data_IF_108550983772
#
_entry.id   IF_108550983772
#
_cell.length_a   1.000
_cell.length_b   1.000
_cell.length_c   1.000
_cell.angle_alpha   90.00
_cell.angle_beta   90.00
_cell.angle_gamma   90.00
#
_symmetry.space_group_name_H-M   'P 1'
#
loop_
_entity.id
_entity.type
_entity.pdbx_description
1 polymer ?
#
# COMPACT_ATOMS: atom_id res chain seq x y z
N UNK A 1 5.40 17.07 -0.56
CA UNK A 1 5.11 15.89 -1.72
C UNK A 1 5.01 14.69 -0.45
N UNK A 2 3.58 13.81 -0.25
CA UNK A 2 3.61 12.81 0.13
C UNK A 2 4.09 11.17 -0.43
N UNK A 3 4.34 10.23 0.21
CA UNK A 3 4.66 9.14 0.27
C UNK A 3 3.12 8.65 -0.31
N UNK A 4 2.95 8.20 -1.20
CA UNK A 4 1.57 6.93 -1.96
C UNK A 4 2.33 5.52 -1.67
N UNK A 5 1.33 4.47 -0.59
CA UNK A 5 1.69 3.26 0.01
C UNK A 5 0.90 2.31 -0.88
N UNK A 6 1.54 1.14 -1.75
CA UNK A 6 0.82 0.13 -2.29
C UNK A 6 1.24 -1.54 -1.13
N UNK A 7 0.52 -2.31 -0.66
CA UNK A 7 1.06 -2.87 0.31
C UNK A 7 -0.15 -3.97 -0.37
N UNK A 8 0.74 -5.73 -0.10
CA UNK A 8 0.37 -6.67 -0.38
C UNK A 8 -0.20 -7.09 1.15
N UNK A 9 -1.25 -7.03 1.68
CA UNK A 9 -2.18 -8.16 2.23
C UNK A 9 -2.40 -9.45 2.29
N UNK A 10 -1.82 -10.32 2.95
CA UNK A 10 -2.35 -11.77 3.33
C UNK A 10 -3.51 -11.60 3.41
N UNK A 11 -4.60 -12.35 2.46
CA UNK A 11 -6.01 -12.07 2.91
C UNK A 11 -6.53 -13.30 3.77
N UNK A 12 -5.60 -14.61 4.26
CA UNK A 12 -5.29 -15.54 5.06
C UNK A 12 -5.36 -15.31 6.76
N UNK A 13 -4.32 -14.61 6.44
CA UNK A 13 -3.52 -14.07 8.06
C UNK A 13 -4.99 -12.88 8.16
N UNK A 14 -5.11 -11.96 7.51
CA UNK A 14 -5.84 -10.83 7.81
C UNK A 14 -7.53 -11.62 8.48
N UNK A 15 -8.10 -12.07 7.75
CA UNK A 15 -8.80 -13.27 8.31
C UNK A 15 -9.16 -13.67 9.01
N UNK A 16 -8.11 -15.02 9.39
CA UNK A 16 -7.88 -15.26 10.60
C UNK A 16 -7.99 -14.65 11.74
N UNK A 17 -7.35 -13.14 11.85
CA UNK A 17 -6.86 -12.43 12.65
C UNK A 17 -8.09 -11.61 13.05
N UNK A 18 -9.16 -11.32 12.36
CA UNK A 18 -10.30 -11.10 12.89
C UNK A 18 -11.26 -11.89 13.12
N UNK A 19 -11.49 -13.20 13.13
CA UNK A 19 -12.15 -13.87 13.62
C UNK A 19 -11.49 -13.94 14.74
N UNK A 20 -10.45 -13.88 15.62
CA UNK A 20 -9.89 -13.84 17.05
C UNK A 20 -10.42 -12.95 17.88
N UNK A 21 -11.04 -13.84 19.44
CA UNK A 21 -11.20 -12.62 19.95
C UNK A 21 -10.12 -11.47 19.91
N UNK A 22 -10.61 -10.26 20.71
CA UNK A 22 -9.69 -9.21 21.11
C UNK A 22 -8.49 -9.65 21.84
N UNK A 23 -9.10 -10.85 23.38
CA UNK A 23 -8.41 -11.51 24.29
C UNK A 23 -7.35 -12.29 23.80
N UNK A 24 -7.36 -12.84 22.56
CA UNK A 24 -6.26 -13.91 22.19
C UNK A 24 -5.53 -12.94 21.51
N UNK A 25 -6.35 -11.52 20.52
CA UNK A 25 -5.25 -10.77 20.16
C UNK A 25 -4.13 -10.28 20.64
N UNK A 26 -4.96 -9.20 22.02
CA UNK A 26 -3.90 -8.75 22.89
C UNK A 26 -2.62 -9.68 23.38
N UNK A 27 -2.86 -11.24 23.85
CA UNK A 27 -1.91 -11.96 24.43
C UNK A 27 -0.98 -12.32 23.31
N UNK A 28 -1.38 -12.63 22.05
CA UNK A 28 -0.62 -13.00 21.01
C UNK A 28 -0.06 -12.04 20.95
N UNK A 29 -0.11 -10.63 20.67
CA UNK A 29 0.63 -9.58 20.72
C UNK A 29 1.60 -9.39 21.18
N UNK A 30 1.38 -9.91 22.63
CA UNK A 30 2.34 -9.54 23.96
C UNK A 30 2.94 -10.14 24.20
N UNK A 31 2.79 -11.57 23.99
CA UNK A 31 3.95 -12.74 23.77
C UNK A 31 4.79 -12.61 22.25
N UNK A 32 4.13 -12.38 21.72
CA UNK A 32 4.91 -12.43 20.05
C UNK A 32 4.30 -13.52 20.16
N UNK A 33 3.45 -14.28 19.82
CA UNK A 33 3.11 -15.51 19.77
C UNK A 33 2.71 -15.39 18.08
N UNK A 34 2.43 -14.43 17.28
CA UNK A 34 2.18 -14.36 16.11
C UNK A 34 3.06 -14.15 15.14
N UNK A 35 4.37 -13.86 15.73
CA UNK A 35 5.18 -13.51 15.06
C UNK A 35 5.50 -14.69 13.44
N UNK A 36 5.36 -15.78 14.03
CA UNK A 36 5.12 -17.29 13.36
C UNK A 36 3.88 -17.01 12.34
N UNK A 37 2.96 -16.39 12.06
CA UNK A 37 1.70 -16.45 11.24
C UNK A 37 1.71 -15.21 10.58
N UNK A 38 2.97 -14.13 10.41
CA UNK A 38 3.15 -13.11 9.86
C UNK A 38 3.61 -13.79 8.64
N UNK A 39 3.26 -13.23 7.24
CA UNK A 39 3.18 -13.88 6.24
C UNK A 39 4.86 -13.76 6.15
N UNK A 40 5.28 -14.73 4.97
CA UNK A 40 6.58 -14.33 4.23
C UNK A 40 6.98 -12.74 3.85
N UNK A 41 8.08 -11.89 4.14
CA UNK A 41 8.15 -10.85 3.40
C UNK A 41 9.13 -10.78 2.34
N UNK A 42 9.16 -10.26 0.90
CA UNK A 42 10.03 -10.38 0.16
C UNK A 42 10.84 -9.47 0.10
N UNK A 43 12.49 -9.93 0.37
CA UNK A 43 13.45 -9.41 0.66
C UNK A 43 13.69 -7.67 -0.33
N UNK A 44 12.64 -7.74 -0.96
CA UNK A 44 13.04 -6.66 -2.43
C UNK A 44 12.20 -5.61 -1.83
N UNK A 45 11.39 -5.62 -1.06
CA UNK A 45 10.23 -4.62 -0.32
C UNK A 45 10.60 -4.45 1.32
N UNK A 46 9.93 -3.29 1.38
CA UNK A 46 10.03 -2.66 3.08
C UNK A 46 8.34 -3.33 3.66
N UNK A 47 9.23 -4.05 4.91
CA UNK A 47 7.88 -4.39 5.65
C UNK A 47 8.33 -3.64 6.73
N UNK A 48 6.95 -3.30 7.67
CA UNK A 48 6.85 -2.34 9.08
C UNK A 48 7.40 -3.59 9.83
N UNK A 49 7.85 -3.51 11.17
CA UNK A 49 8.76 -3.88 12.23
C UNK A 49 7.75 -4.72 13.16
N UNK A 50 7.69 -5.97 13.34
CA UNK A 50 7.03 -6.43 14.80
C UNK A 50 6.86 -6.11 15.88
N UNK A 51 7.81 -5.49 16.14
CA UNK A 51 7.78 -4.74 17.65
C UNK A 51 7.19 -3.80 17.83
N UNK A 52 7.14 -3.05 16.41
CA UNK A 52 6.23 -1.59 15.92
C UNK A 52 4.56 -1.62 16.11
N UNK A 53 4.25 -2.25 15.28
CA UNK A 53 3.10 -3.32 15.17
C UNK A 53 2.39 -3.83 16.67
N UNK A 54 3.16 -4.91 16.47
CA UNK A 54 2.56 -5.44 18.04
C UNK A 54 2.45 -4.15 19.09
N UNK A 55 3.23 -3.08 19.19
CA UNK A 55 3.19 -1.80 20.13
C UNK A 55 2.20 -1.15 19.90
N UNK A 56 1.25 -0.60 18.19
CA UNK A 56 0.38 -0.04 17.64
C UNK A 56 -0.65 -0.86 18.05
N UNK A 57 -1.20 -1.73 18.20
CA UNK A 57 -2.04 -2.64 18.03
C UNK A 57 -2.58 -2.61 19.93
N UNK A 58 -1.32 -2.80 20.60
CA UNK A 58 -1.46 -2.87 22.08
C UNK A 58 -2.02 -1.28 22.65
N UNK A 59 -1.43 -0.41 21.97
CA UNK A 59 -1.74 1.04 22.43
C UNK A 59 -3.24 0.96 21.85
N UNK A 60 -3.91 0.82 20.86
CA UNK A 60 -4.65 0.81 20.10
C UNK A 60 -6.13 0.35 21.14
N UNK A 61 -5.60 -0.92 21.80
CA UNK A 61 -6.50 -1.40 23.18
C UNK A 61 -6.46 -0.68 24.21
N UNK A 62 -5.02 -0.50 24.72
CA UNK A 62 -5.00 0.21 26.05
C UNK A 62 -6.23 2.09 25.87
N UNK A 63 -6.22 2.45 24.78
CA UNK A 63 -6.89 3.82 24.31
C UNK A 63 -7.90 3.23 24.15
N UNK A 64 -9.15 1.65 23.65
CA UNK A 64 -10.11 2.07 23.32
C UNK A 64 -11.10 1.48 24.76
N UNK A 65 -12.45 2.53 25.10
CA UNK A 65 -13.40 2.59 25.73
C UNK A 65 -14.64 1.29 25.30
N UNK A 66 -14.56 0.43 26.55
CA UNK A 66 -15.74 -0.49 26.54
C UNK A 66 -15.81 -1.46 25.72
N UNK A 67 -14.68 -2.12 25.48
CA UNK A 67 -14.24 -2.97 24.43
C UNK A 67 -14.45 -4.49 24.76
N UNK A 68 -15.24 -5.46 24.70
CA UNK A 68 -15.24 -6.97 24.89
C UNK A 68 -14.73 -7.88 23.88
N UNK A 69 -13.04 -7.87 25.26
CA UNK A 69 -12.27 -8.31 25.22
C UNK A 69 -12.38 -10.41 24.29
N UNK A 70 -13.74 -10.76 25.04
CA UNK A 70 -14.24 -11.82 24.38
C UNK A 70 -14.47 -12.09 23.17
N UNK A 71 -14.61 -11.10 22.44
CA UNK A 71 -15.64 -11.10 21.17
C UNK A 71 -14.76 -10.90 20.23
N UNK A 72 -14.51 -10.98 18.99
CA UNK A 72 -13.97 -10.46 17.72
C UNK A 72 -14.34 -8.49 17.71
N UNK A 73 -13.84 -7.95 16.56
CA UNK A 73 -12.76 -6.65 16.32
C UNK A 73 -14.20 -6.64 15.54
N UNK A 74 -15.18 -7.70 14.77
CA UNK A 74 -16.41 -7.29 14.55
C UNK A 74 -17.60 -7.20 15.10
N UNK A 75 -17.35 -7.41 16.52
CA UNK A 75 -18.48 -7.55 17.09
C UNK A 75 -18.50 -6.49 18.11
N UNK A 76 -17.65 -5.80 18.23
CA UNK A 76 -17.64 -4.45 19.44
C UNK A 76 -18.30 -3.33 18.99
N UNK A 77 -18.63 -3.25 20.13
CA UNK A 77 -19.73 -1.32 20.00
C UNK A 77 -19.10 -0.33 20.10
N UNK A 78 -18.02 0.12 19.39
CA UNK A 78 -17.07 0.45 18.91
C UNK A 78 -17.32 2.11 17.76
N UNK A 79 -16.95 3.20 18.25
CA UNK A 79 -17.07 4.08 17.07
C UNK A 79 -15.90 3.88 15.66
N UNK A 80 -16.72 3.77 14.31
CA UNK A 80 -16.23 3.52 13.22
C UNK A 80 -15.23 3.92 12.47
N UNK A 81 -14.29 4.61 13.51
CA UNK A 81 -13.56 5.50 13.66
C UNK A 81 -12.45 4.66 14.02
N UNK A 82 -12.72 4.02 15.21
CA UNK A 82 -11.73 3.19 16.15
C UNK A 82 -11.83 1.71 15.59
N UNK A 83 -12.74 1.31 15.36
CA UNK A 83 -12.56 0.08 14.25
C UNK A 83 -11.57 -0.13 13.26
N UNK A 84 -11.44 1.11 12.38
CA UNK A 84 -10.51 1.46 11.26
C UNK A 84 -9.70 1.27 10.85
N UNK A 85 -8.97 1.92 12.68
CA UNK A 85 -7.54 2.07 13.20
C UNK A 85 -7.43 0.54 13.26
N UNK A 86 -8.54 -0.63 14.16
CA UNK A 86 -7.83 -1.49 14.21
C UNK A 86 -7.68 -2.29 13.26
N UNK A 87 -8.72 -1.97 12.10
CA UNK A 87 -8.51 -2.56 10.93
C UNK A 87 -7.36 -2.37 9.82
N UNK A 88 -6.66 -1.65 10.11
CA UNK A 88 -5.35 -1.25 9.21
C UNK A 88 -4.44 -1.75 10.61
N UNK A 89 -4.21 -1.42 11.55
CA UNK A 89 -3.41 -2.52 12.30
C UNK A 89 -2.96 -3.73 12.05
N UNK A 90 -3.98 -4.69 11.91
CA UNK A 90 -4.20 -5.76 11.61
C UNK A 90 -4.07 -6.07 10.16
N UNK A 91 -4.31 -5.25 9.13
CA UNK A 91 -3.98 -5.51 7.69
C UNK A 91 -2.39 -4.90 7.57
N UNK A 92 -1.86 -3.92 8.36
CA UNK A 92 -0.48 -3.98 8.55
C UNK A 92 0.42 -4.73 9.11
N UNK A 93 -0.21 -6.01 9.73
CA UNK A 93 0.20 -6.99 10.30
C UNK A 93 0.38 -7.98 9.16
N UNK A 94 -0.83 -8.27 9.03
CA UNK A 94 -0.70 -9.06 7.73
C UNK A 94 -0.14 -8.40 6.21
N UNK A 95 0.81 -7.75 6.14
CA UNK A 95 1.62 -7.21 5.02
C UNK A 95 2.64 -8.17 4.58
N UNK A 96 3.02 -8.45 3.66
CA UNK A 96 3.71 -8.97 3.01
C UNK A 96 4.97 -8.15 2.18
N UNK A 97 4.51 -7.04 1.69
CA UNK A 97 5.69 -6.23 0.98
C UNK A 97 4.99 -5.01 0.92
N UNK A 98 5.49 -3.81 1.01
CA UNK A 98 5.12 -2.23 0.89
C UNK A 98 6.12 -1.96 -0.36
N UNK A 99 5.01 -0.77 -1.43
CA UNK A 99 5.81 -0.49 -2.41
C UNK A 99 5.49 1.09 -2.15
N UNK A 100 6.29 1.88 -2.02
CA UNK A 100 6.15 3.43 -2.22
C UNK A 100 6.74 4.56 -2.61
N UNK A 101 6.31 5.17 -3.21
CA UNK A 101 6.47 7.00 -3.81
C UNK A 101 5.85 8.34 -3.88
N UNK A 102 7.00 9.27 -3.54
CA UNK A 102 6.04 10.15 -3.94
C UNK A 102 5.44 10.51 -4.76
N UNK A 103 4.42 11.34 -4.31
CA UNK A 103 3.01 11.19 -4.99
C UNK A 103 3.23 11.88 -6.28
N UNK A 104 3.69 12.87 -6.89
CA UNK A 104 4.40 13.77 -8.07
C UNK A 104 5.31 12.63 -9.10
N UNK A 105 5.92 11.49 -8.43
CA UNK A 105 6.15 10.55 -9.34
C UNK A 105 5.19 9.64 -10.15
N UNK A 106 4.59 9.47 -9.15
CA UNK A 106 3.03 8.08 -9.92
C UNK A 106 2.46 9.06 -10.80
N UNK A 107 2.60 10.49 -11.52
CA UNK A 107 2.07 10.37 -13.12
C UNK A 107 2.73 9.80 -13.84
N UNK A 108 4.82 10.12 -13.66
CA UNK A 108 5.28 9.91 -14.70
C UNK A 108 5.11 7.48 -14.90
N UNK A 109 4.89 7.08 -13.83
CA UNK A 109 4.83 5.63 -13.67
C UNK A 109 3.64 5.14 -14.19
N UNK A 110 2.42 6.10 -14.10
CA UNK A 110 1.41 5.10 -14.02
C UNK A 110 0.71 6.39 -16.04
N UNK A 111 0.95 7.56 -16.00
CA UNK A 111 -0.09 7.73 -17.28
C UNK A 111 0.83 7.38 -18.76
N UNK A 112 2.26 7.09 -18.85
CA UNK A 112 2.45 6.42 -19.94
C UNK A 112 2.09 5.24 -20.69
N UNK A 113 1.71 4.54 -19.32
CA UNK A 113 0.92 2.84 -19.83
C UNK A 113 0.10 3.21 -20.04
N UNK A 114 -1.27 3.96 -19.41
CA UNK A 114 -2.67 4.02 -19.42
C UNK A 114 -2.53 4.87 -20.59
N UNK A 115 -2.26 5.83 -21.49
CA UNK A 115 -2.36 6.68 -22.54
C UNK A 115 -3.12 7.43 -22.10
N UNK A 116 -3.37 7.85 -20.73
CA UNK A 116 -4.50 9.22 -20.62
C UNK A 116 -4.11 9.94 -19.08
N UNK A 117 -4.39 11.48 -18.84
CA UNK A 117 -3.83 11.95 -18.02
C UNK A 117 -4.81 11.80 -16.62
N UNK A 118 -3.91 12.06 -15.53
CA UNK A 118 -4.13 12.11 -14.15
C UNK A 118 -4.48 13.34 -14.05
N UNK A 119 -5.76 13.52 -13.53
CA UNK A 119 -6.01 14.84 -13.42
C UNK A 119 -5.11 15.42 -11.89
N UNK A 120 -5.71 14.49 -11.05
CA UNK A 120 -5.21 14.94 -8.77
C UNK A 120 -4.37 13.09 -8.26
N UNK A 121 -3.69 13.60 -7.59
CA UNK A 121 -3.24 13.01 -6.42
C UNK A 121 -4.01 12.03 -6.12
N UNK A 122 -5.52 12.56 -6.00
CA UNK A 122 -6.28 11.50 -5.19
C UNK A 122 -7.03 10.32 -5.95
N UNK A 123 -7.02 10.27 -7.42
CA UNK A 123 -6.92 9.17 -8.05
C UNK A 123 -5.70 7.99 -7.72
N UNK A 124 -4.57 8.07 -7.63
CA UNK A 124 -3.67 7.42 -6.82
C UNK A 124 -4.34 6.21 -5.14
N UNK A 125 -5.35 6.93 -5.23
CA UNK A 125 -6.36 5.78 -4.13
C UNK A 125 -7.70 5.41 -5.02
N UNK A 126 -7.75 5.70 -5.80
CA UNK A 126 -8.56 4.76 -6.48
C UNK A 126 -8.23 2.58 -6.74
N UNK A 127 -8.85 2.06 -6.11
CA UNK A 127 -8.84 0.62 -6.56
C UNK A 127 -8.78 0.53 -8.39
N UNK A 128 -9.59 0.99 -8.59
CA UNK A 128 -10.21 1.13 -10.34
C UNK A 128 -8.94 1.66 -11.25
N UNK A 129 -8.39 2.72 -10.91
CA UNK A 129 -6.90 2.82 -11.56
C UNK A 129 -6.07 1.97 -11.29
N UNK A 130 -5.98 1.36 -10.28
CA UNK A 130 -4.88 0.71 -9.84
C UNK A 130 -5.20 -1.02 -11.04
N UNK A 131 -6.81 -1.23 -10.68
CA UNK A 131 -7.03 -2.32 -11.34
C UNK A 131 -6.06 -2.03 -12.99
N UNK A 132 -7.01 -1.31 -13.78
CA UNK A 132 -6.46 -0.83 -15.17
C UNK A 132 -5.35 -0.70 -15.25
N UNK A 133 -4.83 -0.20 -14.16
CA UNK A 133 -2.91 -0.21 -14.15
C UNK A 133 -2.25 -1.41 -14.27
N UNK A 134 -2.74 -2.31 -13.39
CA UNK A 134 -2.03 -3.67 -13.50
C UNK A 134 -2.73 -4.69 -14.34
N UNK A 135 -3.64 -4.53 -15.64
CA UNK A 135 -4.22 -4.85 -16.80
C UNK A 135 -3.21 -4.60 -17.86
N UNK A 136 -3.01 -3.42 -17.70
CA UNK A 136 -2.19 -2.70 -19.12
C UNK A 136 -0.54 -3.22 -18.97
N UNK A 137 -0.24 -3.40 -17.63
CA UNK A 137 1.39 -3.50 -17.01
C UNK A 137 1.38 -4.92 -17.03
N UNK A 138 0.15 -6.06 -17.45
CA UNK A 138 0.16 -7.56 -17.43
C UNK A 138 0.27 -7.86 -19.05
N UNK A 139 0.05 -6.54 -19.89
CA UNK A 139 0.17 -6.77 -21.58
C UNK A 139 1.54 -6.20 -22.52
N UNK A 140 2.76 -5.85 -21.14
CA UNK A 140 3.95 -5.25 -21.42
C UNK A 140 4.84 -5.98 -20.67
N UNK A 141 5.87 -6.06 -20.76
CA UNK A 141 7.52 -6.97 -20.56
C UNK A 141 7.82 -5.09 -19.93
N UNK A 142 8.52 -5.80 -18.82
CA UNK A 142 9.39 -5.11 -17.92
C UNK A 142 10.16 -3.90 -18.51
N UNK A 143 11.05 -4.33 -19.13
CA UNK A 143 11.90 -3.34 -20.15
C UNK A 143 11.14 -2.34 -20.79
N UNK A 144 9.90 -2.94 -21.41
CA UNK A 144 8.80 -1.58 -22.20
C UNK A 144 8.46 -1.13 -21.54
N UNK A 145 7.70 -1.00 -20.64
CA UNK A 145 7.52 -0.51 -19.80
C UNK A 145 8.64 0.44 -18.85
N UNK A 146 9.92 0.08 -18.06
CA UNK A 146 10.53 0.89 -18.20
C UNK A 146 11.24 2.15 -19.27
N UNK A 147 11.34 1.46 -19.71
CA UNK A 147 11.16 2.49 -21.16
C UNK A 147 10.69 3.63 -21.54
N UNK A 148 9.52 2.95 -21.54
CA UNK A 148 8.07 4.23 -21.46
C UNK A 148 8.31 5.01 -20.75
N UNK A 149 8.62 5.05 -19.33
CA UNK A 149 8.59 5.67 -18.46
C UNK A 149 9.61 6.86 -18.55
N UNK A 150 10.81 6.24 -18.65
CA UNK A 150 12.08 6.82 -18.65
C UNK A 150 12.12 8.03 -20.16
N UNK A 151 11.37 7.69 -21.56
CA UNK A 151 10.95 8.53 -22.82
C UNK A 151 10.59 9.20 -22.41
N UNK A 152 8.89 9.12 -21.37
CA UNK A 152 7.93 10.08 -21.20
C UNK A 152 8.64 11.26 -19.76
N UNK A 153 9.33 10.92 -19.08
CA UNK A 153 9.93 11.58 -18.39
C UNK A 153 11.28 12.30 -18.82
N UNK A 154 12.03 12.55 -20.15
CA UNK A 154 12.75 13.32 -20.89
C UNK A 154 11.97 13.75 -21.42
N UNK A 155 10.47 13.43 -22.22
CA UNK A 155 9.88 14.67 -23.41
C UNK A 155 9.33 15.29 -22.11
N UNK A 156 8.94 15.20 -20.83
CA UNK A 156 8.41 16.54 -19.87
C UNK A 156 9.19 17.00 -19.55
N UNK A 157 10.73 16.82 -19.45
CA UNK A 157 11.63 17.74 -19.57
C UNK A 157 12.10 18.68 -20.17
N UNK A 158 12.16 18.08 -21.68
CA UNK A 158 12.11 18.88 -23.14
C UNK A 158 11.06 20.17 -23.20
N UNK A 159 9.51 19.75 -22.78
CA UNK A 159 8.59 20.61 -22.78
C UNK A 159 8.69 21.92 -21.66
N UNK A 160 9.78 21.51 -21.09
CA UNK A 160 9.75 22.45 -19.90
C UNK A 160 11.30 23.53 -20.09
N UNK A 161 11.56 23.14 -21.08
CA UNK A 161 13.31 23.81 -21.85
C UNK A 161 14.52 23.21 -20.77
N UNK A 162 14.45 22.36 -20.29
CA UNK A 162 15.19 21.27 -19.19
C UNK A 162 16.15 20.98 -20.08
N UNK A 163 17.43 20.52 -19.70
CA UNK A 163 18.72 20.62 -20.13
C UNK A 163 18.17 18.62 -19.86
N UNK A 164 18.97 17.71 -21.27
CA UNK A 164 18.94 16.31 -20.89
C UNK A 164 20.48 15.98 -20.91
N UNK A 165 21.41 17.34 -21.32
CA UNK A 165 22.89 16.71 -21.45
C UNK A 165 23.68 16.56 -19.79
N UNK A 166 24.03 15.83 -19.56
CA UNK A 166 25.08 15.80 -18.17
C UNK A 166 25.87 15.84 -17.87
N UNK A 167 26.44 16.61 -18.75
CA UNK A 167 27.75 17.82 -19.06
C UNK A 167 27.05 19.06 -18.20
N UNK A 168 25.79 19.54 -18.78
CA UNK A 168 25.24 20.33 -17.83
C UNK A 168 24.33 20.46 -16.55
N UNK A 169 23.87 19.00 -16.06
CA UNK A 169 23.42 19.11 -15.08
C UNK A 169 23.79 17.57 -14.99
N UNK A 170 24.75 17.27 -13.76
CA UNK A 170 24.87 15.97 -13.12
C UNK A 170 24.21 15.02 -12.60
N UNK A 171 22.70 15.53 -12.34
CA UNK A 171 21.89 14.59 -11.90
C UNK A 171 20.64 13.84 -12.77
N UNK A 172 21.06 14.02 -14.10
CA UNK A 172 20.03 13.39 -14.98
C UNK A 172 20.30 11.98 -14.94
N UNK A 173 21.39 11.60 -15.10
CA UNK A 173 21.91 10.25 -15.35
C UNK A 173 21.54 9.33 -13.65
N UNK A 174 21.49 9.83 -12.78
CA UNK A 174 21.03 9.78 -11.29
C UNK A 174 20.13 9.39 -11.07
N UNK A 175 19.15 10.85 -11.40
CA UNK A 175 17.73 10.67 -11.99
C UNK A 175 17.08 9.32 -12.93
N UNK A 176 17.15 9.26 -13.71
CA UNK A 176 17.01 8.54 -14.84
C UNK A 176 17.29 6.73 -14.14
N UNK A 177 18.32 6.91 -13.59
CA UNK A 177 18.42 5.39 -13.36
C UNK A 177 17.40 5.14 -11.84
N UNK A 178 16.98 6.38 -11.15
CA UNK A 178 16.10 6.08 -9.63
C UNK A 178 14.86 6.13 -10.39
N UNK A 179 14.31 6.36 -11.62
CA UNK A 179 13.33 6.83 -11.99
C UNK A 179 12.92 4.65 -12.45
N UNK A 180 14.28 4.36 -13.60
CA UNK A 180 14.43 3.18 -13.81
C UNK A 180 13.97 1.93 -12.58
N UNK A 181 14.76 1.77 -11.67
CA UNK A 181 15.16 1.14 -10.67
C UNK A 181 13.39 0.97 -9.95
N UNK A 182 12.71 2.24 -9.76
CA UNK A 182 11.44 2.27 -8.71
C UNK A 182 10.57 1.63 -10.45
N UNK A 183 10.46 2.12 -11.17
CA UNK A 183 9.75 1.77 -12.19
C UNK A 183 9.27 -0.17 -12.60
N UNK A 184 10.96 -0.76 -12.34
CA UNK A 184 10.93 -2.08 -12.53
C UNK A 184 10.81 -2.92 -11.18
N UNK A 185 11.02 -2.27 -10.13
CA UNK A 185 10.14 -2.49 -8.42
C UNK A 185 8.87 -2.32 -8.83
N UNK A 186 8.00 -1.33 -9.28
CA UNK A 186 6.63 -1.06 -9.29
C UNK A 186 5.84 -2.41 -10.29
N UNK A 187 6.54 -2.70 -11.66
CA UNK A 187 6.22 -3.93 -12.13
C UNK A 187 6.35 -5.24 -11.38
N UNK A 188 7.30 -5.35 -11.01
CA UNK A 188 7.61 -6.74 -9.98
C UNK A 188 6.50 -6.64 -8.90
N UNK A 189 6.39 -5.42 -8.40
CA UNK A 189 5.43 -5.22 -7.17
C UNK A 189 3.45 -5.98 -7.81
N UNK A 190 3.23 -5.33 -8.73
CA UNK A 190 2.20 -5.76 -9.16
C UNK A 190 2.48 -7.14 -9.52
N UNK A 191 3.19 -7.95 -9.93
CA UNK A 191 2.92 -9.32 -10.76
C UNK A 191 2.67 -10.24 -9.38
N UNK A 192 3.53 -9.43 -8.76
CA UNK A 192 3.22 -10.35 -7.49
C UNK A 192 1.41 -10.14 -6.77
N UNK A 193 1.42 -8.71 -6.62
CA UNK A 193 -0.62 -7.91 -6.46
C UNK A 193 -1.42 -9.16 -7.05
N UNK A 194 -1.38 -9.63 -8.27
CA UNK A 194 -2.13 -10.18 -9.05
C UNK A 194 -2.36 -11.58 -8.33
N UNK A 195 -1.91 -12.32 -7.38
CA UNK A 195 -2.16 -13.09 -6.68
C UNK A 195 -3.03 -13.22 -6.31
N UNK A 196 -4.50 -13.88 -6.30
CA UNK A 196 -5.32 -14.45 -5.66
C UNK A 196 -5.55 -14.35 -3.65
N UNK A 197 -4.32 -14.49 -2.92
CA UNK A 197 -3.68 -14.46 -2.13
C UNK A 197 -3.89 -13.48 -1.47
N UNK A 198 -3.29 -12.05 -1.88
CA UNK A 198 -2.90 -11.38 -1.71
C UNK A 198 -4.71 -10.40 -1.90
N UNK A 199 -4.85 -9.04 -1.09
CA UNK A 199 -5.36 -8.16 -1.36
C UNK A 199 -4.67 -6.29 -1.33
N UNK A 200 -4.95 -5.72 -2.18
CA UNK A 200 -4.15 -4.51 -2.10
C UNK A 200 -4.70 -3.35 -1.36
N UNK A 201 -3.98 -2.71 -0.40
CA UNK A 201 -3.97 -1.89 0.16
C UNK A 201 -3.24 -0.93 -0.14
N UNK A 202 -4.16 0.32 -0.05
CA UNK A 202 -3.49 1.64 -0.95
C UNK A 202 -3.61 3.07 -0.07
N UNK A 203 -2.51 3.41 0.05
CA UNK A 203 -2.97 4.47 0.93
C UNK A 203 -1.80 5.93 0.53
N UNK A 204 -1.95 6.90 1.67
CA UNK A 204 -1.32 8.19 1.71
C UNK A 204 -0.33 8.37 2.90
N UNK A 205 0.63 9.00 3.27
CA UNK A 205 0.99 9.36 4.47
C UNK A 205 -0.39 10.33 4.68
N UNK A 206 -0.76 10.54 6.00
CA UNK A 206 -1.29 11.02 6.79
C UNK A 206 -2.61 11.08 6.52
N UNK A 207 -2.82 9.56 5.50
CA UNK A 207 -4.71 9.31 5.57
C UNK A 207 -5.19 8.79 6.99
N UNK A 208 -6.46 9.55 7.22
CA UNK A 208 -7.01 8.77 8.34
C UNK A 208 -7.22 7.43 7.59
N UNK A 209 -7.88 6.59 9.23
CA UNK A 209 -7.63 5.16 8.83
C UNK A 209 -8.56 4.56 7.60
N UNK A 210 -10.11 5.42 8.05
CA UNK A 210 -10.98 5.22 6.96
C UNK A 210 -11.32 5.51 5.82
N UNK A 211 -9.78 6.13 5.57
CA UNK A 211 -9.87 6.47 4.18
C UNK A 211 -8.99 5.70 3.24
N UNK A 212 -7.91 4.61 3.84
CA UNK A 212 -7.62 4.04 3.32
C UNK A 212 -8.41 2.87 2.79
N UNK A 213 -7.90 2.35 1.32
CA UNK A 213 -8.54 1.44 0.45
C UNK A 213 -7.88 0.12 0.47
N UNK A 214 -8.58 -0.68 1.08
CA UNK A 214 -8.35 -2.46 0.78
C UNK A 214 -8.96 -3.07 0.25
N UNK A 215 -9.01 -3.75 -0.80
CA UNK A 215 -9.15 -4.88 -1.53
C UNK A 215 -10.56 -4.00 -2.45
N UNK A 216 -10.16 -2.45 -2.73
CA UNK A 216 -11.20 -2.30 -3.88
C UNK A 216 -12.39 -1.10 -2.63
N UNK A 217 -12.54 -1.16 -1.49
CA UNK A 217 -13.55 -0.53 -0.47
C UNK A 217 -12.29 -0.10 0.10
N UNK A 218 -12.81 1.11 1.11
CA UNK A 218 -12.14 2.15 1.56
C UNK A 218 -12.67 1.13 3.45
N UNK A 219 -12.17 1.33 4.57
CA UNK A 219 -12.16 1.00 5.83
C UNK A 219 -13.35 1.46 5.92
N UNK A 220 -13.12 2.70 6.05
CA UNK A 220 -14.72 3.36 6.43
C UNK A 220 -16.07 2.77 5.85
N UNK A 221 -16.01 2.24 4.43
CA UNK A 221 -17.02 1.37 4.05
C UNK A 221 -17.16 -0.09 4.82
N UNK A 222 -16.35 -0.34 4.56
CA UNK A 222 -15.98 -1.76 5.25
C UNK A 222 -16.67 -1.47 6.94
N UNK A 223 -15.66 -0.83 7.51
CA UNK A 223 -15.98 -0.87 8.56
C UNK A 223 -18.02 -0.31 9.13
N UNK A 224 -18.84 0.05 8.31
CA UNK A 224 -19.85 1.21 8.41
C UNK A 224 -20.61 -0.28 7.62
N UNK A 225 -20.33 -1.06 7.19
CA UNK A 225 -21.45 -2.30 6.75
C UNK A 225 -21.49 -3.12 8.08
N UNK A 226 -22.37 -2.93 8.90
CA UNK A 226 -23.81 -3.72 9.71
C UNK A 226 -24.70 -4.15 8.68
N UNK A 227 -24.27 -5.85 8.43
CA UNK A 227 -25.31 -6.92 8.16
C UNK A 227 -26.22 -7.35 9.14
#
# INVERSE_FOLDING_TARGET
>A
MVDVMLRLVDKATLGRLLEMPLSRLVSGFETGAFRDLRPESDPRYHRGFDVDLEGDFLEWIDKADGLNLGAPLADQGISVKSQCVALLLLAEWSVSAEWRCWDGRLFLYVEPILGGRIESVTEFLSADLWHRFSAAISASDRESYSESVILDWMARREDLDETLDPSQDPRILPTMESHKSLTESLFDFLEMARTEANALLIGREFLSADSWVLGGQTLGERAGVSE
#
